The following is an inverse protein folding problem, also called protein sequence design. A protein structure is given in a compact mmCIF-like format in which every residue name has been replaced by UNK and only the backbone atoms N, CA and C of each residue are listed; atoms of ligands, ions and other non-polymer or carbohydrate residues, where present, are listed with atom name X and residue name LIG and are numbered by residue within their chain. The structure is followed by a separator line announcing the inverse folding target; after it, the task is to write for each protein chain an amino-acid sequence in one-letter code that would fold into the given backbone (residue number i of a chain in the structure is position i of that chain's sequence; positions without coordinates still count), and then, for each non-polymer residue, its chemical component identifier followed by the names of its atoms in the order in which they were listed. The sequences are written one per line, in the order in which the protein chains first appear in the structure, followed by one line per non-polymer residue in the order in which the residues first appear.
data_IF_831997782578
#
_entry.id   IF_831997782578
#
_cell.length_a   1.000
_cell.length_b   1.000
_cell.length_c   1.000
_cell.angle_alpha   90.00
_cell.angle_beta   90.00
_cell.angle_gamma   90.00
#
_symmetry.space_group_name_H-M   'P 1'
#
loop_
_entity.id
_entity.type
_entity.pdbx_description
1 polymer ?
#
# COMPACT_ATOMS: atom_id res chain seq x y z
N UNK A 1 29.46 -29.10 -33.42
CA UNK A 1 29.06 -29.87 -32.06
C UNK A 1 29.27 -28.92 -31.47
N UNK A 2 28.16 -28.25 -30.81
CA UNK A 2 27.78 -28.26 -29.49
C UNK A 2 28.12 -29.10 -28.36
N UNK A 3 28.24 -28.34 -26.52
CA UNK A 3 27.46 -28.21 -25.85
C UNK A 3 28.19 -27.17 -24.65
N UNK A 4 26.97 -26.68 -24.37
CA UNK A 4 26.62 -26.48 -22.79
C UNK A 4 27.64 -25.97 -22.09
N UNK A 5 27.53 -24.77 -21.45
CA UNK A 5 28.02 -23.90 -20.39
C UNK A 5 26.56 -24.12 -19.38
N UNK A 6 26.57 -24.95 -18.57
CA UNK A 6 25.62 -24.31 -17.06
C UNK A 6 26.11 -23.66 -16.01
N UNK A 7 25.25 -22.48 -16.42
CA UNK A 7 25.32 -21.21 -14.89
C UNK A 7 25.03 -21.94 -13.57
N UNK A 8 25.60 -22.68 -12.56
CA UNK A 8 24.93 -22.87 -11.68
C UNK A 8 24.93 -21.12 -10.48
N UNK A 9 23.56 -21.12 -10.34
CA UNK A 9 23.52 -19.91 -9.44
C UNK A 9 23.27 -20.56 -7.94
N UNK A 10 23.91 -20.70 -7.23
CA UNK A 10 23.80 -20.94 -5.56
C UNK A 10 23.91 -19.67 -4.61
N UNK A 11 23.26 -19.28 -4.24
CA UNK A 11 22.54 -17.99 -2.94
C UNK A 11 24.18 -18.40 -2.01
N UNK A 12 24.94 -17.35 -2.42
CA UNK A 12 26.06 -16.77 -0.75
C UNK A 12 25.14 -15.55 -0.65
N UNK A 13 24.66 -15.79 0.71
CA UNK A 13 25.37 -15.39 1.99
C UNK A 13 24.82 -13.65 1.74
N UNK A 14 23.57 -13.62 2.63
CA UNK A 14 23.81 -11.97 3.23
C UNK A 14 24.69 -11.98 4.19
N UNK A 15 25.86 -10.97 3.38
CA UNK A 15 26.28 -10.55 4.56
C UNK A 15 26.23 -9.47 5.82
N UNK A 16 25.79 -9.35 7.20
CA UNK A 16 25.40 -8.70 8.07
C UNK A 16 26.50 -7.31 8.33
N UNK A 17 26.93 -6.94 7.00
CA UNK A 17 27.71 -5.92 6.97
C UNK A 17 27.47 -4.60 5.84
N UNK A 18 26.50 -5.13 5.18
CA UNK A 18 25.75 -4.11 4.21
C UNK A 18 25.05 -2.83 4.99
N UNK A 19 24.56 -2.91 6.30
CA UNK A 19 23.56 -2.12 6.93
C UNK A 19 24.55 -0.83 7.38
N UNK A 20 25.69 -0.63 7.26
CA UNK A 20 26.79 0.39 7.68
C UNK A 20 26.48 1.22 6.46
N UNK A 21 26.77 1.18 5.47
CA UNK A 21 27.20 1.56 4.28
C UNK A 21 26.05 2.79 4.11
N UNK A 22 24.95 3.29 4.81
CA UNK A 22 24.07 4.14 4.57
C UNK A 22 24.41 5.77 4.20
N UNK A 23 25.45 5.92 4.59
CA UNK A 23 26.42 7.05 5.07
C UNK A 23 26.76 8.25 3.60
N UNK A 24 25.37 7.92 3.03
CA UNK A 24 25.17 10.21 1.87
C UNK A 24 24.15 9.32 1.38
N UNK A 25 23.25 9.93 2.18
CA UNK A 25 21.55 10.37 1.99
C UNK A 25 22.13 11.46 1.04
N UNK A 26 21.68 11.01 -0.29
CA UNK A 26 21.43 12.07 -1.46
C UNK A 26 19.88 12.95 -0.55
N UNK A 27 20.56 14.67 -1.02
CA UNK A 27 19.52 15.82 -0.55
C UNK A 27 18.35 15.22 -0.94
N UNK A 28 17.30 14.92 0.15
CA UNK A 28 15.88 14.36 -0.21
C UNK A 28 15.46 15.63 -1.06
N UNK A 29 14.41 14.82 -2.13
CA UNK A 29 13.71 15.99 -2.88
C UNK A 29 13.02 17.06 -2.25
N UNK A 30 12.82 16.41 -1.04
CA UNK A 30 12.26 17.87 -0.98
C UNK A 30 12.59 19.04 0.25
N UNK A 31 14.27 18.81 0.00
CA UNK A 31 14.78 19.93 0.27
C UNK A 31 15.13 21.40 -0.66
N UNK A 32 14.71 20.55 -1.80
CA UNK A 32 14.19 21.21 -3.11
C UNK A 32 13.37 22.31 -3.30
N UNK A 33 12.45 22.02 -2.05
CA UNK A 33 10.46 22.57 -2.01
C UNK A 33 10.40 22.84 -1.07
N UNK A 34 10.82 23.65 -0.49
CA UNK A 34 11.65 23.96 1.39
C UNK A 34 10.15 25.17 1.03
N UNK A 35 9.12 25.29 1.74
CA UNK A 35 8.38 26.61 1.91
C UNK A 35 8.37 27.35 2.92
N UNK A 36 8.88 28.35 2.37
CA UNK A 36 9.33 29.62 3.04
C UNK A 36 7.72 30.03 3.68
N UNK A 37 7.25 30.38 4.72
CA UNK A 37 6.46 30.92 5.39
C UNK A 37 6.54 32.41 5.41
N UNK A 38 7.00 32.89 4.56
CA UNK A 38 7.80 34.29 4.18
C UNK A 38 6.38 34.95 3.28
N UNK A 39 5.16 35.29 3.57
CA UNK A 39 4.31 36.06 3.63
C UNK A 39 3.76 37.03 5.08
N UNK A 40 4.49 37.60 5.16
CA UNK A 40 4.37 38.86 5.89
C UNK A 40 4.99 40.15 5.66
N UNK A 41 5.67 40.32 4.33
CA UNK A 41 6.58 41.35 3.98
C UNK A 41 5.78 42.90 4.20
N UNK A 42 4.79 43.56 4.55
CA UNK A 42 3.99 44.86 3.71
C UNK A 42 4.29 45.31 5.32
N UNK A 43 4.20 45.01 6.48
CA UNK A 43 4.93 46.08 7.41
C UNK A 43 5.42 46.46 8.40
N UNK A 44 6.80 45.57 7.76
CA UNK A 44 8.14 45.69 8.36
C UNK A 44 9.13 46.04 7.25
N UNK A 45 9.11 46.70 6.44
CA UNK A 45 9.94 47.34 5.30
C UNK A 45 10.65 48.47 5.29
N UNK A 46 10.38 49.06 7.01
CA UNK A 46 10.98 50.45 7.45
C UNK A 46 12.37 50.52 8.34
N UNK A 47 12.66 49.24 8.62
CA UNK A 47 13.78 49.11 9.51
C UNK A 47 14.93 49.43 9.13
N UNK A 48 15.41 50.76 8.76
CA UNK A 48 16.34 50.88 8.21
C UNK A 48 17.83 51.32 9.58
N UNK A 49 17.28 50.79 10.30
CA UNK A 49 18.17 50.91 11.49
C UNK A 49 18.99 49.26 11.91
N UNK A 50 20.04 49.62 12.28
CA UNK A 50 21.07 48.50 12.93
C UNK A 50 20.29 47.90 14.39
N UNK A 51 20.06 47.05 13.93
CA UNK A 51 18.78 45.68 14.82
C UNK A 51 20.23 45.00 15.40
N UNK A 52 21.61 45.36 15.98
CA UNK A 52 21.92 44.29 16.57
C UNK A 52 22.28 44.58 18.13
N UNK A 53 21.95 43.90 19.10
CA UNK A 53 22.46 44.55 20.42
C UNK A 53 20.65 44.02 21.53
N UNK A 54 20.83 44.34 22.88
CA UNK A 54 19.30 44.41 23.17
C UNK A 54 18.64 45.02 23.02
N UNK A 55 17.17 44.91 23.44
CA UNK A 55 15.93 45.33 23.16
C UNK A 55 16.24 46.62 23.68
N UNK A 56 15.78 48.16 22.75
CA UNK A 56 15.68 49.35 23.53
C UNK A 56 14.67 49.80 24.01
N UNK A 57 14.46 50.37 25.03
CA UNK A 57 13.76 50.68 26.15
C UNK A 57 12.19 50.98 25.43
N UNK A 58 12.59 52.11 24.49
CA UNK A 58 11.69 52.97 23.87
C UNK A 58 11.11 52.38 22.80
N UNK A 59 11.45 51.30 22.01
CA UNK A 59 10.09 50.48 20.88
C UNK A 59 10.84 49.39 20.45
N UNK A 60 10.67 48.60 21.82
CA UNK A 60 10.90 46.67 21.97
C UNK A 60 10.62 45.96 20.45
N UNK A 61 9.11 46.19 20.35
CA UNK A 61 8.59 45.65 19.49
C UNK A 61 8.95 45.86 17.90
N UNK A 62 9.44 47.24 17.98
CA UNK A 62 10.04 47.64 16.32
C UNK A 62 11.70 47.08 16.30
N UNK A 63 12.41 46.86 17.06
CA UNK A 63 13.51 46.13 17.01
C UNK A 63 13.32 44.95 16.93
N UNK A 64 12.36 44.22 17.69
CA UNK A 64 11.86 42.67 17.69
C UNK A 64 11.21 42.55 16.32
N UNK A 65 10.43 43.30 15.37
CA UNK A 65 9.89 43.08 13.88
C UNK A 65 11.22 43.14 12.89
N UNK A 66 12.42 44.26 13.35
CA UNK A 66 14.17 43.96 12.63
C UNK A 66 14.62 42.68 12.90
N UNK A 67 14.20 42.05 14.26
CA UNK A 67 15.22 41.04 14.06
C UNK A 67 14.58 39.36 13.42
N UNK A 68 13.14 39.42 12.79
CA UNK A 68 12.61 38.93 12.94
C UNK A 68 13.04 38.99 11.04
N UNK A 69 12.87 40.32 10.86
CA UNK A 69 13.23 39.96 9.16
C UNK A 69 14.58 39.85 9.20
N UNK A 70 15.84 40.50 9.84
CA UNK A 70 16.84 39.70 10.24
C UNK A 70 16.99 38.14 9.81
N UNK A 71 16.08 37.61 10.78
CA UNK A 71 16.16 35.91 10.55
C UNK A 71 15.71 35.58 9.71
N UNK A 72 15.19 36.52 8.39
CA UNK A 72 14.03 35.69 7.50
C UNK A 72 15.55 36.18 6.36
N UNK A 73 15.89 37.30 5.99
CA UNK A 73 17.20 37.94 5.39
C UNK A 73 18.24 36.82 5.44
N UNK A 74 18.60 36.21 6.59
CA UNK A 74 19.52 35.41 6.66
C UNK A 74 19.06 33.80 6.53
N UNK A 75 18.06 33.38 6.60
CA UNK A 75 17.39 32.38 5.91
C UNK A 75 17.99 31.92 4.71
N UNK A 76 17.54 32.96 4.16
CA UNK A 76 17.17 33.17 2.52
C UNK A 76 18.67 33.73 1.69
N UNK A 77 19.52 34.33 2.65
CA UNK A 77 20.95 34.36 2.07
C UNK A 77 21.28 33.38 1.06
N UNK A 78 21.23 33.82 -0.23
CA UNK A 78 22.44 32.60 -1.12
C UNK A 78 23.74 32.69 -0.83
N UNK A 79 24.50 33.56 -0.50
CA UNK A 79 25.71 33.20 -0.16
C UNK A 79 26.56 33.51 1.13
N UNK A 80 27.59 32.94 1.25
CA UNK A 80 28.54 32.42 2.32
C UNK A 80 27.84 31.08 2.57
N UNK A 81 28.61 31.23 4.19
CA UNK A 81 28.62 29.37 4.49
C UNK A 81 27.09 29.03 5.12
N UNK A 82 26.77 28.35 4.67
CA UNK A 82 24.74 27.68 4.80
C UNK A 82 24.61 27.77 6.63
N UNK A 83 25.43 26.82 6.99
CA UNK A 83 25.58 26.85 8.23
C UNK A 83 25.43 27.93 8.85
N UNK A 84 26.36 28.95 8.80
CA UNK A 84 26.44 30.22 9.60
C UNK A 84 25.31 31.41 9.21
N UNK A 85 24.50 30.88 8.34
CA UNK A 85 23.11 31.65 7.70
C UNK A 85 22.13 30.95 8.49
N UNK A 86 21.96 29.76 9.06
CA UNK A 86 21.42 29.67 9.58
C UNK A 86 21.63 29.73 11.20
N UNK A 87 22.70 29.76 11.90
CA UNK A 87 22.80 29.99 13.21
C UNK A 87 22.74 31.15 13.68
N UNK A 88 22.68 32.45 12.56
CA UNK A 88 22.05 33.73 12.47
C UNK A 88 20.91 33.97 12.45
N UNK A 89 20.01 33.38 11.55
CA UNK A 89 18.59 33.04 11.61
C UNK A 89 17.73 32.75 12.99
N UNK A 90 18.29 31.89 13.50
CA UNK A 90 17.98 31.54 14.81
C UNK A 90 18.63 31.99 15.90
N UNK A 91 19.30 32.75 15.54
CA UNK A 91 19.65 33.53 16.86
C UNK A 91 18.74 34.52 17.01
N UNK A 92 18.53 35.73 15.38
CA UNK A 92 17.54 36.82 15.06
C UNK A 92 16.27 36.19 15.70
N UNK A 93 15.60 34.96 14.93
CA UNK A 93 14.47 34.69 15.97
C UNK A 93 14.28 34.57 17.15
N UNK A 94 15.03 34.00 18.53
CA UNK A 94 15.53 33.93 19.57
C UNK A 94 15.25 35.06 19.82
N UNK A 95 16.02 36.16 19.89
CA UNK A 95 16.46 37.74 19.71
C UNK A 95 14.89 38.40 19.77
N UNK A 96 13.96 38.05 18.54
CA UNK A 96 12.73 38.54 18.37
C UNK A 96 11.28 38.13 19.50
N UNK A 97 11.83 37.06 20.11
CA UNK A 97 11.01 36.31 20.81
C UNK A 97 11.15 36.85 22.28
N UNK A 98 12.41 37.48 22.70
CA UNK A 98 12.36 37.79 23.68
C UNK A 98 11.53 38.91 24.08
N UNK A 99 10.79 40.15 22.76
CA UNK A 99 9.45 41.00 22.89
C UNK A 99 8.64 40.06 22.55
N UNK A 100 8.51 39.54 21.38
CA UNK A 100 7.52 38.73 20.99
C UNK A 100 6.75 37.72 21.80
N UNK A 101 5.90 38.01 22.76
CA UNK A 101 5.06 37.28 23.75
C UNK A 101 3.80 36.70 23.49
N UNK A 102 3.22 35.17 23.62
CA UNK A 102 2.12 34.81 23.34
C UNK A 102 0.80 35.79 23.94
N UNK A 103 0.86 36.34 25.16
CA UNK A 103 0.14 37.12 26.12
C UNK A 103 0.03 38.34 24.80
N UNK A 104 1.20 39.07 24.62
CA UNK A 104 1.34 40.43 24.48
C UNK A 104 1.04 40.88 22.56
N UNK A 105 1.77 39.54 21.73
CA UNK A 105 1.71 39.99 20.54
C UNK A 105 1.71 38.43 20.37
N UNK A 106 0.52 37.73 20.17
CA UNK A 106 -0.14 35.79 19.77
C UNK A 106 0.14 35.91 18.33
N UNK A 107 0.25 37.22 17.45
CA UNK A 107 0.32 36.90 16.10
C UNK A 107 2.08 36.96 15.31
N UNK A 108 2.61 37.80 15.76
CA UNK A 108 3.99 38.01 16.26
C UNK A 108 4.71 36.74 16.61
N UNK A 109 4.52 36.45 17.57
CA UNK A 109 5.28 35.30 18.26
C UNK A 109 4.76 34.13 17.30
N UNK A 110 3.94 33.93 17.02
CA UNK A 110 3.57 32.43 16.60
C UNK A 110 4.17 32.51 15.02
N UNK A 111 4.16 33.89 14.70
CA UNK A 111 5.49 33.96 13.21
C UNK A 111 6.50 33.58 13.18
N UNK A 112 6.91 34.53 14.38
CA UNK A 112 8.25 34.39 14.87
C UNK A 112 9.21 32.44 15.75
N UNK A 113 7.46 31.79 16.07
CA UNK A 113 7.69 30.54 16.20
C UNK A 113 7.96 29.89 14.77
N UNK A 114 7.49 30.19 14.16
CA UNK A 114 6.99 29.21 12.99
C UNK A 114 8.01 29.31 11.77
N UNK A 115 9.04 30.32 12.01
CA UNK A 115 10.04 30.84 10.92
C UNK A 115 11.34 30.10 11.77
N UNK A 116 11.06 29.92 13.49
CA UNK A 116 11.98 29.39 14.12
C UNK A 116 12.10 27.70 14.07
N UNK A 117 10.99 26.90 13.85
CA UNK A 117 10.81 25.89 13.53
C UNK A 117 10.83 25.01 12.08
N UNK A 118 11.26 26.43 10.91
CA UNK A 118 11.75 26.29 9.55
C UNK A 118 13.49 26.45 9.64
N UNK A 119 13.63 27.18 10.34
CA UNK A 119 15.22 27.48 10.82
C UNK A 119 15.84 26.33 11.56
N UNK A 120 14.99 25.60 12.42
CA UNK A 120 15.93 24.47 12.49
C UNK A 120 15.42 23.04 11.84
N UNK A 121 14.62 22.96 11.23
CA UNK A 121 14.49 21.87 10.59
C UNK A 121 15.37 21.87 8.94
N UNK A 122 15.86 22.95 8.96
CA UNK A 122 16.63 23.23 7.75
C UNK A 122 18.62 23.59 8.14
N UNK A 123 18.15 23.49 9.93
CA UNK A 123 19.88 23.70 10.29
C UNK A 123 20.69 22.48 9.78
N UNK A 124 21.79 22.91 9.30
CA UNK A 124 22.69 21.61 8.95
C UNK A 124 23.41 20.95 10.59
N UNK A 125 23.70 21.77 11.31
CA UNK A 125 24.54 21.77 12.36
C UNK A 125 23.75 21.17 13.73
N UNK A 126 24.60 20.86 14.52
CA UNK A 126 23.99 20.05 15.52
C UNK A 126 23.70 18.62 15.29
N UNK A 127 22.73 18.51 16.25
CA UNK A 127 21.94 16.67 16.61
C UNK A 127 20.94 16.80 15.76
N UNK A 128 20.58 16.07 14.27
CA UNK A 128 19.45 16.21 13.65
C UNK A 128 18.36 16.00 14.44
N UNK A 129 18.26 14.68 15.35
CA UNK A 129 17.10 14.44 15.84
C UNK A 129 16.44 15.26 16.89
N UNK A 130 17.52 16.11 17.59
CA UNK A 130 17.21 17.61 18.41
C UNK A 130 16.33 19.25 17.47
N UNK A 131 17.21 18.27 16.54
CA UNK A 131 17.02 20.23 15.91
C UNK A 131 15.29 19.68 14.87
N UNK A 132 14.81 18.52 14.91
CA UNK A 132 13.53 18.11 14.21
C UNK A 132 12.62 18.63 15.26
N UNK A 133 12.82 17.85 16.71
CA UNK A 133 12.04 17.81 17.64
C UNK A 133 11.62 19.64 18.25
N UNK A 134 12.75 20.14 18.19
CA UNK A 134 12.66 21.78 18.58
C UNK A 134 11.60 22.25 17.18
N UNK A 135 12.02 22.08 15.87
CA UNK A 135 11.48 22.43 14.66
C UNK A 135 9.88 21.86 14.87
N UNK A 136 9.44 20.17 15.73
CA UNK A 136 7.92 20.68 15.61
C UNK A 136 7.34 21.13 16.89
N UNK A 137 7.99 21.56 17.51
CA UNK A 137 7.77 21.81 19.24
C UNK A 137 7.55 23.78 18.56
N UNK A 138 8.17 24.24 17.75
CA UNK A 138 7.97 25.57 17.43
C UNK A 138 7.03 26.07 16.52
N UNK A 139 6.72 24.95 15.50
CA UNK A 139 5.37 24.78 14.98
C UNK A 139 4.53 24.59 15.54
N UNK A 140 4.41 23.67 16.44
CA UNK A 140 2.81 23.37 17.46
C UNK A 140 2.84 24.74 17.96
N UNK A 141 3.56 25.42 18.32
CA UNK A 141 3.24 26.70 19.05
C UNK A 141 2.39 27.61 18.36
N UNK A 142 3.11 28.06 16.77
CA UNK A 142 2.34 28.59 16.08
C UNK A 142 0.82 28.31 15.66
N UNK A 143 0.85 26.61 15.56
CA UNK A 143 -0.44 26.29 15.69
C UNK A 143 -1.18 26.31 16.63
N UNK A 144 -1.09 26.58 17.46
CA UNK A 144 -1.62 26.75 19.07
C UNK A 144 -2.14 28.32 19.05
N UNK A 145 -1.93 29.56 18.25
CA UNK A 145 -2.07 31.01 18.15
C UNK A 145 -3.11 30.48 16.62
N UNK A 146 -2.51 30.32 15.63
CA UNK A 146 -2.83 30.56 14.27
C UNK A 146 -3.82 29.44 14.13
N UNK A 147 -5.33 29.67 13.30
CA UNK A 147 -5.99 28.33 13.32
C UNK A 147 -6.89 28.43 11.68
N UNK A 148 -7.03 27.28 10.95
CA UNK A 148 -7.48 27.22 9.88
C UNK A 148 -8.51 28.60 9.57
N UNK A 149 -9.48 29.14 10.70
CA UNK A 149 -10.53 30.28 10.23
C UNK A 149 -10.01 31.38 10.78
N UNK A 150 -9.32 31.45 11.86
CA UNK A 150 -8.46 33.09 11.65
C UNK A 150 -6.98 33.43 10.83
N UNK A 151 -6.25 32.40 10.67
CA UNK A 151 -5.58 32.44 9.87
C UNK A 151 -4.96 31.44 9.07
N UNK A 152 -5.73 31.70 7.94
CA UNK A 152 -6.07 30.37 7.11
C UNK A 152 -4.50 29.89 6.28
N UNK A 153 -3.76 30.51 5.62
CA UNK A 153 -2.66 30.96 5.13
C UNK A 153 -1.42 30.15 5.75
N UNK A 154 -1.52 30.89 7.15
CA UNK A 154 -0.12 30.89 7.84
C UNK A 154 -0.91 29.44 8.68
N UNK A 155 -1.70 28.80 9.04
CA UNK A 155 -1.79 27.49 9.80
C UNK A 155 -1.48 26.81 8.82
N UNK A 156 -1.88 26.55 7.21
CA UNK A 156 -1.57 25.55 5.98
C UNK A 156 0.13 25.44 5.79
N UNK A 157 0.65 26.61 6.07
CA UNK A 157 2.15 26.96 5.79
C UNK A 157 2.77 26.57 6.89
N UNK A 158 2.12 26.72 8.32
CA UNK A 158 2.80 25.56 9.65
C UNK A 158 2.44 24.31 9.59
N UNK A 159 1.32 23.94 8.72
CA UNK A 159 0.76 22.60 8.59
C UNK A 159 1.62 22.13 7.88
N UNK A 160 1.71 22.19 6.51
CA UNK A 160 2.81 21.86 5.78
C UNK A 160 4.49 21.63 6.10
N UNK A 161 5.03 22.64 6.73
CA UNK A 161 6.64 22.39 7.38
C UNK A 161 6.61 21.40 8.63
N UNK A 162 5.33 21.20 9.35
CA UNK A 162 4.90 20.19 10.53
C UNK A 162 5.10 18.84 10.00
N UNK A 163 3.84 18.59 8.46
CA UNK A 163 4.64 17.38 8.04
C UNK A 163 5.45 16.98 7.83
N UNK A 164 6.60 18.20 7.10
CA UNK A 164 7.71 17.40 6.54
C UNK A 164 8.62 17.30 8.18
N UNK A 165 8.63 18.48 8.81
CA UNK A 165 9.63 17.89 9.97
C UNK A 165 9.04 16.46 10.98
N UNK A 166 7.86 16.05 10.63
CA UNK A 166 7.57 14.74 11.00
C UNK A 166 8.24 13.59 10.01
N UNK A 167 8.22 13.74 8.53
CA UNK A 167 8.61 13.15 8.04
C UNK A 167 10.33 12.51 7.76
N UNK A 168 10.61 13.92 8.14
CA UNK A 168 12.40 13.93 8.42
C UNK A 168 12.67 13.57 9.97
N UNK A 169 11.41 13.38 10.69
CA UNK A 169 12.14 13.13 12.21
C UNK A 169 12.38 11.67 12.20
N UNK A 170 14.08 11.53 12.71
CA UNK A 170 14.85 9.99 13.10
C UNK A 170 13.87 9.44 14.23
N UNK A 171 13.73 9.87 15.07
CA UNK A 171 13.37 9.64 16.43
C UNK A 171 11.83 8.81 16.22
N UNK A 172 11.52 8.37 17.17
CA UNK A 172 10.57 7.83 16.85
C UNK A 172 9.68 6.57 16.20
N UNK A 173 8.35 5.85 16.32
CA UNK A 173 8.04 4.90 15.62
C UNK A 173 7.84 5.58 14.08
N UNK A 174 8.52 4.84 13.06
CA UNK A 174 8.31 5.37 11.59
C UNK A 174 7.17 5.61 10.70
N UNK A 175 5.97 4.52 11.53
CA UNK A 175 4.67 4.55 10.81
C UNK A 175 4.27 5.53 11.11
N UNK A 176 4.18 5.94 12.79
CA UNK A 176 3.55 7.07 13.80
C UNK A 176 4.08 8.11 12.99
N UNK A 177 5.04 8.39 12.98
CA UNK A 177 5.84 9.82 12.06
C UNK A 177 5.44 9.85 10.54
N UNK A 178 4.58 9.15 10.01
CA UNK A 178 4.01 8.95 8.52
C UNK A 178 2.73 9.65 8.41
N UNK A 179 2.19 8.75 9.61
CA UNK A 179 0.41 9.27 9.33
C UNK A 179 0.44 10.32 10.08
N UNK A 180 1.28 11.08 10.77
CA UNK A 180 1.67 12.22 11.40
C UNK A 180 1.74 13.14 10.28
N UNK A 181 2.53 12.92 9.74
CA UNK A 181 3.25 13.93 7.98
C UNK A 181 1.80 13.99 7.11
N UNK A 182 1.39 12.99 6.92
CA UNK A 182 -0.01 12.78 6.59
C UNK A 182 -1.28 13.98 6.36
N UNK A 183 -1.42 13.37 7.87
CA UNK A 183 -2.44 14.58 8.32
C UNK A 183 -2.28 15.87 8.27
N UNK A 184 -0.99 16.13 8.32
CA UNK A 184 -0.33 17.73 8.60
C UNK A 184 -0.60 18.21 7.08
N UNK A 185 -0.38 17.23 5.89
CA UNK A 185 -0.24 17.96 5.01
C UNK A 185 -1.68 17.64 4.22
N UNK A 186 -2.83 16.96 4.52
CA UNK A 186 -3.90 16.99 3.95
C UNK A 186 -4.34 18.18 5.34
N UNK A 187 -4.70 18.45 6.04
CA UNK A 187 -4.57 20.06 6.96
C UNK A 187 -4.16 21.10 6.01
N UNK A 188 -3.24 21.37 5.00
CA UNK A 188 -2.79 22.32 4.77
C UNK A 188 -3.56 22.14 3.45
N UNK A 189 -3.98 21.70 2.78
CA UNK A 189 -4.49 20.44 1.99
C UNK A 189 -6.19 21.07 1.84
N UNK A 190 -6.15 21.46 3.28
CA UNK A 190 -7.82 21.94 3.46
C UNK A 190 -8.26 23.13 3.17
N UNK A 191 -7.11 23.61 2.96
CA UNK A 191 -7.11 25.66 3.19
C UNK A 191 -6.39 25.66 1.80
N UNK A 192 -5.34 25.39 1.08
CA UNK A 192 -4.75 25.72 -0.41
C UNK A 192 -5.44 24.53 -1.54
N UNK A 193 -5.89 25.39 -2.34
CA UNK A 193 -6.44 24.92 -3.69
C UNK A 193 -6.00 25.43 -5.18
N UNK A 194 -5.92 24.09 -6.11
CA UNK A 194 -4.61 24.63 -7.00
C UNK A 194 -5.95 26.07 -7.97
N UNK A 195 -6.37 26.42 -7.57
CA UNK A 195 -6.78 27.97 -7.74
C UNK A 195 -6.63 29.47 -6.89
N UNK A 196 -6.16 28.91 -5.72
CA UNK A 196 -5.55 30.07 -4.72
C UNK A 196 -4.69 30.08 -4.30
N UNK A 197 -3.94 28.97 -4.41
CA UNK A 197 -2.56 29.11 -4.11
C UNK A 197 -2.36 27.55 -4.60
N UNK A 198 -1.55 27.93 -6.12
CA UNK A 198 -1.54 26.78 -7.02
C UNK A 198 -0.41 26.36 -6.47
N UNK A 199 1.14 26.59 -6.21
CA UNK A 199 2.44 26.55 -6.20
C UNK A 199 2.76 25.62 -4.64
N UNK A 200 1.77 26.75 -3.54
CA UNK A 200 1.93 26.18 -2.25
C UNK A 200 1.09 24.56 -2.25
N UNK A 201 -0.36 24.62 -2.84
CA UNK A 201 -0.99 22.89 -3.35
C UNK A 201 -0.10 22.36 -3.74
N UNK A 202 0.77 22.57 -5.05
CA UNK A 202 1.33 21.43 -5.69
C UNK A 202 2.88 20.86 -4.85
N UNK A 203 3.08 21.73 -4.03
CA UNK A 203 4.40 21.46 -3.05
C UNK A 203 3.25 20.45 -1.63
N UNK A 204 2.53 20.91 -0.97
CA UNK A 204 2.11 19.92 -0.20
C UNK A 204 1.16 18.53 -1.19
N UNK A 205 1.43 18.91 -2.19
CA UNK A 205 0.26 17.51 -3.08
C UNK A 205 1.93 16.53 -3.38
N UNK A 206 3.58 17.17 -3.78
CA UNK A 206 3.95 16.42 -3.58
C UNK A 206 4.70 15.73 -2.44
N UNK A 207 4.12 16.34 -1.24
CA UNK A 207 4.93 15.95 -0.36
C UNK A 207 4.42 14.55 0.41
N UNK A 208 2.68 14.98 0.13
CA UNK A 208 1.61 14.04 0.29
C UNK A 208 2.24 12.88 -0.11
N UNK A 209 1.90 13.09 -1.22
CA UNK A 209 2.60 11.93 -2.18
C UNK A 209 3.61 10.81 -1.72
N UNK A 210 5.00 11.62 -1.72
CA UNK A 210 5.77 11.12 -1.18
C UNK A 210 5.84 10.27 0.42
N UNK A 211 4.99 10.66 1.33
CA UNK A 211 4.67 10.25 2.57
C UNK A 211 3.53 8.85 2.36
N UNK A 212 2.60 8.73 1.52
CA UNK A 212 1.89 7.47 1.13
C UNK A 212 2.62 6.63 0.49
N UNK A 213 3.72 7.20 -0.75
CA UNK A 213 4.59 5.79 -1.23
C UNK A 213 5.16 5.30 -0.05
N UNK A 214 5.63 6.11 1.15
CA UNK A 214 6.64 5.55 2.07
C UNK A 214 5.94 4.94 3.37
N UNK A 215 4.49 4.97 3.11
CA UNK A 215 3.70 4.78 3.94
C UNK A 215 3.32 3.08 4.28
N UNK A 216 3.70 2.26 5.46
CA UNK A 216 3.72 0.81 5.46
C UNK A 216 2.09 0.77 6.00
N UNK A 217 1.62 1.72 6.91
CA UNK A 217 0.34 1.29 7.34
C UNK A 217 -0.84 0.96 6.40
N UNK A 218 -1.89 0.45 6.56
CA UNK A 218 -3.23 0.36 5.12
C UNK A 218 -2.66 -0.85 3.75
N UNK A 219 -3.70 -0.54 3.25
CA UNK A 219 -3.16 -1.50 1.49
C UNK A 219 -2.24 -0.62 1.21
N UNK A 220 -0.90 -1.28 0.77
CA UNK A 220 0.31 -1.23 0.04
C UNK A 220 -0.46 -0.83 -1.61
N UNK A 221 -1.58 -0.82 -2.58
CA UNK A 221 -2.05 -0.47 -3.59
C UNK A 221 -2.68 0.73 -3.65
N UNK A 222 -3.62 0.59 -2.81
CA UNK A 222 -4.17 2.15 -2.61
C UNK A 222 -3.39 3.42 -1.79
N UNK A 223 -2.51 2.85 -1.09
CA UNK A 223 -1.19 3.88 -0.91
C UNK A 223 -0.62 4.32 -2.09
N UNK A 224 -0.08 3.21 -3.07
CA UNK A 224 0.77 3.58 -4.36
C UNK A 224 -0.01 4.44 -5.49
N UNK A 225 -1.75 4.43 -5.02
CA UNK A 225 -2.61 4.87 -5.69
C UNK A 225 -2.77 6.37 -5.49
N UNK A 226 -2.65 6.51 -3.80
CA UNK A 226 -2.96 8.04 -3.59
C UNK A 226 -1.21 8.47 -3.86
N UNK A 227 -0.28 7.81 -3.81
CA UNK A 227 0.84 8.71 -4.07
C UNK A 227 1.21 9.09 -5.84
N UNK A 228 0.60 8.18 -6.49
CA UNK A 228 0.90 8.61 -7.91
C UNK A 228 -0.36 10.04 -8.54
N UNK A 229 -1.62 9.56 -7.94
CA UNK A 229 -2.71 10.79 -7.56
C UNK A 229 -2.02 12.08 -7.42
N UNK A 230 -1.64 12.31 -6.23
CA UNK A 230 -0.65 13.60 -5.44
C UNK A 230 0.20 13.73 -6.42
N UNK A 231 1.27 13.19 -7.05
CA UNK A 231 2.26 13.60 -7.79
C UNK A 231 1.59 13.96 -9.59
N UNK A 232 0.53 13.50 -9.31
CA UNK A 232 0.27 13.98 -10.74
C UNK A 232 -0.84 15.32 -10.87
N UNK A 233 -1.33 15.58 -9.44
CA UNK A 233 -1.83 16.75 -9.08
C UNK A 233 -0.87 17.80 -9.04
N UNK A 234 0.66 17.56 -8.71
CA UNK A 234 1.63 18.56 -8.36
C UNK A 234 1.94 19.10 -9.99
N UNK A 235 1.94 17.65 -10.59
CA UNK A 235 2.30 18.10 -12.39
C UNK A 235 1.32 18.92 -13.15
N UNK A 236 0.28 18.96 -12.41
CA UNK A 236 -0.91 19.46 -13.20
C UNK A 236 -0.68 21.24 -12.86
N UNK A 237 -0.23 22.00 -11.98
CA UNK A 237 0.49 23.09 -11.69
C UNK A 237 1.77 23.08 -12.53
N UNK A 238 2.94 22.61 -12.24
CA UNK A 238 4.33 22.61 -12.63
C UNK A 238 4.43 21.58 -13.47
N UNK A 239 4.68 22.46 -14.87
CA UNK A 239 5.25 21.81 -16.14
C UNK A 239 7.15 22.10 -16.65
N UNK A 240 7.13 21.43 -17.58
CA UNK A 240 8.70 21.30 -17.86
C UNK A 240 9.08 22.50 -18.45
N UNK A 241 8.32 23.46 -19.09
CA UNK A 241 8.85 24.58 -19.41
C UNK A 241 8.68 25.92 -18.40
N UNK A 242 7.80 25.96 -17.52
CA UNK A 242 7.56 26.66 -16.64
C UNK A 242 8.19 26.32 -15.52
N UNK A 243 8.73 25.13 -14.58
CA UNK A 243 8.97 25.04 -13.56
C UNK A 243 10.19 23.67 -13.54
N UNK A 244 11.20 23.70 -14.81
CA UNK A 244 12.14 22.56 -14.96
C UNK A 244 12.82 21.45 -13.76
N UNK A 245 13.04 22.41 -12.48
CA UNK A 245 12.95 21.62 -11.44
C UNK A 245 12.15 21.45 -10.73
N UNK A 246 11.31 21.38 -10.16
CA UNK A 246 10.05 20.83 -9.62
C UNK A 246 9.67 20.00 -10.22
N UNK A 247 9.11 20.02 -11.80
CA UNK A 247 8.43 18.73 -12.84
C UNK A 247 9.66 17.76 -12.67
N UNK A 248 11.29 18.03 -12.57
CA UNK A 248 12.08 16.82 -12.63
C UNK A 248 11.95 16.12 -11.24
N UNK A 249 11.87 16.75 -10.06
CA UNK A 249 11.78 16.05 -8.54
C UNK A 249 10.33 15.34 -8.97
N UNK A 250 9.24 15.77 -9.30
CA UNK A 250 8.12 15.26 -9.39
C UNK A 250 7.97 14.42 -10.10
N UNK A 251 8.29 13.92 -11.15
CA UNK A 251 8.52 13.58 -12.82
C UNK A 251 9.44 11.98 -11.70
N UNK A 252 10.09 12.25 -10.87
CA UNK A 252 11.61 11.37 -10.88
C UNK A 252 10.34 10.82 -9.44
N UNK A 253 9.74 10.93 -8.51
CA UNK A 253 9.24 10.33 -7.27
C UNK A 253 7.82 10.03 -8.25
N UNK A 254 6.98 9.98 -9.37
CA UNK A 254 6.11 10.00 -10.30
C UNK A 254 6.87 8.02 -10.16
N UNK A 255 7.52 8.41 -11.18
CA UNK A 255 8.62 7.12 -12.30
C UNK A 255 8.76 6.52 -10.97
N UNK A 256 9.59 6.61 -10.17
CA UNK A 256 9.43 5.39 -8.78
C UNK A 256 8.24 5.06 -8.40
N UNK A 257 6.87 5.73 -7.92
CA UNK A 257 6.12 5.14 -7.82
C UNK A 257 5.69 3.97 -8.62
N UNK A 258 5.51 4.45 -9.90
CA UNK A 258 5.14 3.26 -10.71
C UNK A 258 5.88 2.26 -11.05
N UNK A 259 7.48 2.53 -10.67
CA UNK A 259 8.09 1.29 -11.20
C UNK A 259 7.93 0.53 -9.76
N UNK A 260 7.67 1.05 -8.51
CA UNK A 260 7.55 0.05 -7.32
C UNK A 260 6.05 -0.41 -7.59
N UNK A 261 5.01 -0.02 -8.28
CA UNK A 261 3.80 -0.54 -8.33
C UNK A 261 3.64 -1.57 -9.53
N UNK A 262 4.56 -1.38 -10.96
CA UNK A 262 4.67 -2.75 -11.44
C UNK A 262 5.64 -3.61 -10.93
N UNK A 263 6.61 -3.23 -10.03
CA UNK A 263 7.01 -4.50 -9.41
C UNK A 263 6.29 -5.21 -8.57
N UNK A 264 5.26 -5.20 -7.70
CA UNK A 264 4.93 -5.55 -7.00
C UNK A 264 3.23 -6.35 -7.61
N UNK A 265 2.85 -5.63 -8.93
CA UNK A 265 2.30 -6.34 -9.91
C UNK A 265 3.27 -7.36 -10.58
N UNK A 266 4.15 -7.34 -11.11
CA UNK A 266 5.22 -8.20 -11.47
C UNK A 266 5.10 -9.18 -10.33
N UNK A 267 5.41 -9.18 -9.56
CA UNK A 267 5.78 -9.77 -7.74
C UNK A 267 4.00 -10.72 -8.01
N UNK A 268 3.18 -9.64 -7.92
CA UNK A 268 1.60 -10.84 -7.41
C UNK A 268 1.69 -12.02 -8.62
N UNK A 269 2.20 -11.56 -10.01
CA UNK A 269 2.11 -12.37 -11.12
C UNK A 269 3.06 -13.44 -11.81
N UNK A 270 4.21 -12.98 -11.32
CA UNK A 270 5.32 -13.98 -11.59
C UNK A 270 5.35 -15.03 -10.04
N UNK A 271 5.21 -14.59 -9.32
CA UNK A 271 4.56 -15.66 -7.83
C UNK A 271 3.46 -16.04 -8.43
N UNK A 272 3.45 -17.39 -8.91
CA UNK A 272 3.32 -17.89 -8.90
C UNK A 272 4.49 -18.87 -8.13
N UNK A 273 4.24 -18.77 -6.79
CA UNK A 273 5.20 -19.31 -5.70
C UNK A 273 5.49 -20.77 -6.17
N UNK A 274 6.65 -21.60 -6.11
CA UNK A 274 6.92 -22.92 -5.92
C UNK A 274 5.46 -23.53 -5.60
N UNK A 275 4.59 -24.59 -6.35
CA UNK A 275 3.37 -24.79 -5.96
C UNK A 275 3.99 -25.89 -4.47
N UNK A 276 3.08 -25.95 -3.39
CA UNK A 276 3.14 -26.46 -2.20
C UNK A 276 3.25 -27.77 -2.78
N UNK A 277 4.00 -28.75 -2.48
CA UNK A 277 3.81 -29.82 -3.03
C UNK A 277 2.59 -30.72 -2.30
N UNK A 278 1.94 -30.36 -1.35
CA UNK A 278 0.42 -30.37 -0.50
C UNK A 278 -0.56 -29.69 -1.61
N UNK A 279 -0.34 -28.80 -2.39
CA UNK A 279 -1.42 -28.48 -3.36
C UNK A 279 -1.23 -29.33 -4.78
N UNK A 280 -0.20 -29.74 -5.22
CA UNK A 280 -0.12 -30.65 -6.57
C UNK A 280 -0.88 -32.04 -5.72
N UNK A 281 -0.49 -32.12 -4.91
CA UNK A 281 -1.12 -33.60 -4.44
C UNK A 281 -2.70 -33.32 -4.32
N UNK A 282 -3.06 -32.68 -3.59
CA UNK A 282 -4.37 -32.31 -2.98
C UNK A 282 -5.40 -32.58 -4.56
N UNK A 283 -4.99 -30.89 -5.39
CA UNK A 283 -5.17 -30.86 -6.85
C UNK A 283 -4.96 -31.97 -7.45
N UNK A 284 -3.94 -32.88 -7.57
CA UNK A 284 -3.61 -34.20 -8.29
C UNK A 284 -5.01 -34.99 -8.07
N UNK A 285 -4.85 -35.15 -7.22
CA UNK A 285 -5.72 -36.32 -6.40
C UNK A 285 -7.44 -36.13 -6.41
N UNK A 286 -8.03 -35.00 -6.24
CA UNK A 286 -8.94 -34.33 -6.39
C UNK A 286 -9.56 -34.50 -8.03
N UNK A 287 -8.26 -34.03 -8.66
CA UNK A 287 -8.46 -34.18 -10.33
C UNK A 287 -8.20 -35.43 -10.77
N UNK A 288 -7.72 -36.30 -10.30
CA UNK A 288 -7.73 -37.67 -11.05
C UNK A 288 -9.12 -38.61 -10.50
N UNK A 289 -9.45 -38.10 -9.01
CA UNK A 289 -10.89 -38.86 -8.87
C UNK A 289 -11.77 -38.32 -9.59
N UNK A 290 -11.91 -37.49 -9.95
CA UNK A 290 -12.83 -36.48 -10.71
C UNK A 290 -13.03 -36.89 -12.24
N UNK A 291 -11.90 -37.11 -12.96
CA UNK A 291 -11.52 -37.53 -14.25
C UNK A 291 -12.14 -39.07 -14.30
N UNK A 292 -11.53 -40.26 -13.19
CA UNK A 292 -11.66 -41.04 -13.20
C UNK A 292 -13.35 -41.47 -13.06
N UNK A 293 -14.11 -40.74 -12.23
CA UNK A 293 -15.62 -41.05 -12.04
C UNK A 293 -16.77 -40.59 -13.28
N UNK A 294 -15.92 -39.35 -14.00
CA UNK A 294 -16.43 -39.05 -15.38
C UNK A 294 -15.92 -39.99 -16.77
N UNK A 295 -15.03 -40.74 -16.38
CA UNK A 295 -14.38 -41.50 -17.37
C UNK A 295 -15.26 -43.04 -17.32
N UNK A 296 -15.59 -43.67 -16.38
CA UNK A 296 -16.80 -44.22 -16.24
C UNK A 296 -17.85 -44.22 -16.28
N UNK A 297 -18.32 -42.75 -16.19
CA UNK A 297 -19.89 -42.48 -16.53
C UNK A 297 -20.14 -42.65 -18.02
N UNK A 298 -19.27 -41.89 -19.07
CA UNK A 298 -18.96 -41.76 -20.35
C UNK A 298 -18.54 -43.36 -20.93
N UNK A 299 -18.39 -44.26 -20.57
CA UNK A 299 -17.81 -45.34 -21.09
C UNK A 299 -18.95 -46.05 -21.48
N UNK A 300 -19.86 -46.19 -20.79
CA UNK A 300 -21.39 -47.20 -21.30
C UNK A 300 -21.96 -46.32 -22.29
N UNK A 301 -22.16 -45.31 -22.96
CA UNK A 301 -22.45 -45.28 -24.09
C UNK A 301 -21.82 -46.11 -25.08
N UNK A 302 -20.40 -45.81 -25.44
CA UNK A 302 -19.80 -46.61 -26.26
C UNK A 302 -19.99 -47.96 -26.62
N UNK A 303 -19.90 -49.06 -25.39
CA UNK A 303 -20.72 -49.85 -25.17
C UNK A 303 -21.94 -50.52 -25.32
N UNK A 304 -22.73 -49.76 -25.80
CA UNK A 304 -24.30 -49.97 -25.63
C UNK A 304 -25.01 -50.80 -26.99
N UNK A 305 -24.18 -50.97 -27.69
CA UNK A 305 -24.12 -51.95 -28.82
C UNK A 305 -24.22 -53.77 -28.39
N UNK A 306 -22.71 -53.52 -27.67
CA UNK A 306 -22.28 -54.98 -27.00
C UNK A 306 -22.93 -55.48 -26.23
N UNK A 307 -24.18 -54.31 -25.08
CA UNK A 307 -24.70 -54.42 -24.03
C UNK A 307 -25.86 -54.79 -24.44
N UNK A 308 -26.50 -54.38 -25.53
CA UNK A 308 -27.63 -54.54 -26.08
C UNK A 308 -27.64 -56.08 -26.55
N UNK A 309 -26.48 -56.83 -26.89
CA UNK A 309 -26.60 -57.98 -27.63
C UNK A 309 -26.35 -59.19 -26.63
N UNK A 310 -25.68 -58.60 -25.17
CA UNK A 310 -25.63 -59.88 -24.57
C UNK A 310 -26.53 -59.78 -23.44
N UNK A 311 -27.45 -58.73 -23.58
CA UNK A 311 -28.57 -58.55 -22.49
C UNK A 311 -29.77 -59.30 -23.22
N UNK A 312 -29.79 -58.75 -24.90
CA UNK A 312 -30.87 -58.83 -25.77
C UNK A 312 -32.28 -57.85 -24.99
N UNK A 313 -31.99 -56.51 -24.65
CA UNK A 313 -32.52 -55.72 -24.69
C UNK A 313 -32.39 -54.33 -25.78
N UNK A 314 -33.55 -53.09 -26.10
CA UNK A 314 -33.27 -52.66 -27.16
C UNK A 314 -32.18 -50.90 -25.92
N UNK A 315 -32.03 -50.35 -26.77
CA UNK A 315 -31.61 -48.85 -26.46
C UNK A 315 -32.20 -47.51 -25.71
N UNK A 316 -33.42 -48.20 -25.27
CA UNK A 316 -34.35 -47.51 -24.83
C UNK A 316 -34.21 -48.06 -23.42
N UNK A 317 -34.04 -49.26 -23.12
CA UNK A 317 -33.72 -49.93 -21.36
C UNK A 317 -31.68 -49.31 -20.93
N UNK A 318 -31.18 -49.54 -22.09
CA UNK A 318 -29.65 -49.01 -21.61
C UNK A 318 -29.93 -47.32 -21.44
N UNK A 319 -30.88 -46.59 -22.07
CA UNK A 319 -30.65 -45.44 -21.68
C UNK A 319 -31.33 -45.13 -20.55
N UNK A 320 -33.05 -46.21 -19.80
CA UNK A 320 -32.63 -45.98 -18.42
C UNK A 320 -31.75 -46.02 -17.54
N UNK A 321 -30.63 -46.81 -17.62
CA UNK A 321 -29.60 -47.38 -16.65
C UNK A 321 -29.03 -45.75 -16.28
N UNK A 322 -28.75 -45.33 -17.50
CA UNK A 322 -27.93 -44.00 -17.60
C UNK A 322 -28.99 -43.16 -16.26
N UNK A 323 -30.08 -42.80 -16.93
CA UNK A 323 -31.39 -41.89 -16.15
C UNK A 323 -31.07 -42.52 -14.51
N UNK A 324 -30.89 -43.43 -14.70
CA UNK A 324 -31.39 -43.99 -13.10
C UNK A 324 -29.78 -43.04 -12.62
N UNK A 325 -28.90 -43.61 -12.99
CA UNK A 325 -27.81 -43.01 -12.32
C UNK A 325 -27.19 -41.58 -12.08
N UNK A 326 -27.98 -40.76 -13.48
CA UNK A 326 -27.62 -39.51 -13.13
C UNK A 326 -28.83 -38.88 -12.24
N UNK A 327 -30.24 -39.53 -12.01
CA UNK A 327 -31.32 -38.80 -11.33
C UNK A 327 -30.90 -39.36 -10.15
N UNK A 328 -30.38 -40.55 -9.40
CA UNK A 328 -29.98 -40.54 -8.00
C UNK A 328 -28.73 -39.77 -7.83
N UNK A 329 -27.99 -39.23 -8.53
CA UNK A 329 -26.57 -38.41 -8.25
C UNK A 329 -27.54 -37.28 -8.17
N UNK A 330 -28.14 -36.87 -9.32
CA UNK A 330 -28.57 -34.94 -8.58
C UNK A 330 -29.75 -34.92 -7.68
N UNK A 331 -30.06 -35.98 -7.05
CA UNK A 331 -31.02 -36.21 -6.17
C UNK A 331 -30.11 -36.04 -5.10
N UNK A 332 -29.32 -37.12 -5.05
CA UNK A 332 -28.70 -36.70 -3.67
C UNK A 332 -27.60 -35.83 -3.39
N UNK A 333 -27.28 -35.07 -4.31
CA UNK A 333 -26.28 -34.11 -4.33
C UNK A 333 -26.20 -33.37 -3.04
N UNK A 334 -27.72 -32.53 -2.82
CA UNK A 334 -28.32 -31.61 -2.02
C UNK A 334 -27.89 -32.60 -0.10
N UNK A 335 -28.60 -33.66 -0.03
CA UNK A 335 -28.11 -34.88 1.02
C UNK A 335 -26.91 -34.51 1.60
N UNK A 336 -25.95 -35.03 0.13
CA UNK A 336 -24.47 -35.12 0.27
C UNK A 336 -23.58 -34.10 1.20
N UNK A 337 -24.39 -32.78 0.59
CA UNK A 337 -23.78 -31.66 1.02
C UNK A 337 -23.82 -31.64 2.65
N UNK A 338 -25.14 -31.41 3.03
CA UNK A 338 -24.92 -31.44 4.53
C UNK A 338 -24.45 -32.97 5.56
N UNK A 339 -24.34 -34.02 4.09
CA UNK A 339 -23.34 -34.80 4.90
C UNK A 339 -21.44 -34.33 4.92
N UNK A 340 -21.20 -34.03 4.12
CA UNK A 340 -20.05 -33.09 4.13
C UNK A 340 -19.64 -32.68 5.45
N UNK A 341 -20.90 -31.36 5.62
CA UNK A 341 -21.12 -30.99 6.47
C UNK A 341 -20.76 -31.24 7.85
N UNK A 342 -20.99 -32.61 8.16
CA UNK A 342 -21.40 -32.97 9.37
C UNK A 342 -20.16 -33.72 9.52
N UNK A 343 -19.91 -34.71 8.61
CA UNK A 343 -18.99 -36.00 8.84
C UNK A 343 -17.64 -35.66 8.24
N UNK A 344 -17.27 -34.45 7.80
CA UNK A 344 -16.16 -33.76 6.76
C UNK A 344 -16.44 -34.51 5.30
N UNK A 345 -15.33 -33.78 4.81
CA UNK A 345 -15.82 -33.66 3.14
C UNK A 345 -14.82 -34.87 3.02
N UNK A 346 -13.53 -35.22 3.57
CA UNK A 346 -12.40 -36.13 2.91
C UNK A 346 -12.93 -37.51 3.28
N UNK A 347 -13.92 -37.96 4.06
CA UNK A 347 -14.41 -39.14 5.15
C UNK A 347 -16.01 -39.26 4.30
N UNK A 348 -16.49 -38.40 3.92
CA UNK A 348 -17.77 -38.40 2.52
C UNK A 348 -17.43 -38.76 1.12
N UNK A 349 -16.14 -38.22 0.58
CA UNK A 349 -15.66 -38.63 -0.67
C UNK A 349 -14.97 -40.18 -0.65
N UNK A 350 -14.15 -40.81 0.24
CA UNK A 350 -13.65 -41.82 0.00
C UNK A 350 -15.09 -43.05 0.62
N UNK A 351 -15.97 -42.21 1.19
CA UNK A 351 -17.08 -43.84 1.81
C UNK A 351 -18.10 -43.40 -0.13
N UNK A 352 -18.40 -42.49 -0.70
CA UNK A 352 -19.07 -42.20 -2.08
C UNK A 352 -17.86 -42.78 -2.91
N UNK A 353 -16.53 -42.78 -3.29
CA UNK A 353 -15.35 -43.06 -3.86
C UNK A 353 -15.74 -44.66 -3.60
N UNK A 354 -15.56 -45.50 -2.71
CA UNK A 354 -15.69 -46.34 -2.37
C UNK A 354 -16.81 -47.70 -2.88
N UNK A 355 -18.45 -46.77 -2.85
CA UNK A 355 -19.63 -47.16 -3.17
C UNK A 355 -19.65 -47.26 -4.53
N UNK A 356 -19.08 -45.77 -5.35
CA UNK A 356 -19.12 -45.87 -6.62
C UNK A 356 -18.12 -47.11 -7.38
N UNK A 357 -17.02 -47.12 -6.87
CA UNK A 357 -15.77 -48.24 -7.00
C UNK A 357 -16.48 -49.82 -7.08
N UNK A 358 -17.19 -50.26 -6.23
CA UNK A 358 -17.76 -51.21 -6.06
C UNK A 358 -19.20 -52.15 -6.81
N UNK A 359 -19.83 -50.62 -7.12
CA UNK A 359 -20.40 -50.45 -8.05
C UNK A 359 -20.21 -50.75 -9.40
N UNK A 360 -19.38 -50.16 -9.88
CA UNK A 360 -19.17 -50.48 -11.12
C UNK A 360 -17.92 -51.44 -11.61
N UNK A 361 -17.48 -52.29 -10.15
CA UNK A 361 -17.10 -53.83 -10.50
C UNK A 361 -18.03 -54.30 -10.51
N UNK A 362 -19.14 -54.43 -9.84
CA UNK A 362 -20.07 -55.70 -10.09
C UNK A 362 -20.86 -55.10 -11.22
N UNK A 363 -20.75 -54.05 -12.23
CA UNK A 363 -21.78 -54.27 -13.71
C UNK A 363 -21.04 -55.34 -14.04
N UNK A 364 -20.03 -56.00 -14.15
CA UNK A 364 -19.31 -56.69 -15.25
C UNK A 364 -19.97 -58.41 -14.60
N UNK A 365 -20.98 -58.40 -13.61
CA UNK A 365 -21.42 -59.18 -12.71
C UNK A 365 -23.18 -59.32 -13.16
N UNK A 366 -23.22 -58.59 -13.48
CA UNK A 366 -25.05 -58.46 -14.18
C UNK A 366 -25.51 -58.96 -14.68
N UNK A 367 -26.21 -60.01 -14.02
CA UNK A 367 -26.82 -61.29 -15.17
C UNK A 367 -28.00 -60.48 -16.08
N UNK A 368 -28.46 -59.42 -15.96
CA UNK A 368 -29.82 -58.49 -16.44
C UNK A 368 -29.66 -57.40 -16.41
N UNK A 369 -29.63 -56.34 -17.33
CA UNK A 369 -29.97 -54.97 -17.76
C UNK A 369 -30.95 -54.32 -15.79
N UNK A 370 -31.74 -55.15 -15.53
CA UNK A 370 -32.36 -54.20 -14.21
C UNK A 370 -31.46 -54.69 -13.16
N UNK A 371 -30.59 -55.49 -12.49
CA UNK A 371 -29.36 -55.61 -11.57
C UNK A 371 -28.05 -54.76 -12.19
N UNK A 372 -27.71 -54.48 -13.85
CA UNK A 372 -27.35 -53.37 -13.52
C UNK A 372 -27.79 -51.75 -13.39
N UNK A 373 -28.83 -51.10 -13.67
CA UNK A 373 -29.29 -50.63 -13.33
C UNK A 373 -30.09 -50.42 -11.59
N UNK A 374 -30.33 -51.67 -10.82
CA UNK A 374 -29.82 -51.42 -10.02
C UNK A 374 -28.15 -50.73 -9.20
N UNK A 375 -27.52 -51.26 -9.99
CA UNK A 375 -25.86 -51.05 -9.22
C UNK A 375 -25.68 -49.69 -9.92
N UNK A 376 -26.49 -49.04 -11.04
CA UNK A 376 -26.24 -47.82 -11.80
C UNK A 376 -27.43 -46.66 -10.51
N UNK A 377 -28.05 -46.97 -9.79
CA UNK A 377 -28.59 -46.36 -8.88
C UNK A 377 -27.13 -46.05 -7.33
N UNK A 378 -26.76 -47.58 -7.03
CA UNK A 378 -26.03 -47.22 -5.81
C UNK A 378 -24.66 -46.27 -6.59
N UNK A 379 -24.13 -46.67 -7.80
CA UNK A 379 -22.90 -45.81 -8.35
C UNK A 379 -23.78 -44.29 -8.55
N UNK A 380 -24.52 -44.06 -8.80
CA UNK A 380 -25.18 -42.82 -8.72
C UNK A 380 -25.03 -42.04 -7.28
N UNK A 381 -25.39 -42.79 -6.35
CA UNK A 381 -25.61 -42.61 -4.82
C UNK A 381 -23.81 -42.40 -4.63
N UNK A 382 -23.04 -43.07 -5.05
CA UNK A 382 -21.48 -42.88 -5.12
C UNK A 382 -21.15 -41.98 -5.37
N UNK A 383 -21.96 -41.33 -6.47
CA UNK A 383 -20.72 -40.32 -7.37
C UNK A 383 -21.43 -38.69 -6.47
N UNK A 384 -22.80 -38.74 -6.10
CA UNK A 384 -23.33 -37.81 -5.63
C UNK A 384 -22.18 -36.76 -5.03
N UNK A 385 -21.32 -37.36 -4.26
CA UNK A 385 -20.31 -36.90 -3.18
C UNK A 385 -19.53 -35.98 -3.40
N UNK A 386 -19.18 -35.80 -4.98
CA UNK A 386 -17.88 -35.61 -5.97
C UNK A 386 -18.17 -33.65 -5.75
N UNK A 387 -19.10 -33.60 -6.21
CA UNK A 387 -18.89 -31.74 -6.16
C UNK A 387 -19.40 -31.12 -5.05
N UNK A 388 -20.09 -31.60 -4.31
CA UNK A 388 -19.72 -30.68 -2.35
C UNK A 388 -18.81 -30.89 -2.16
N UNK A 389 -17.88 -32.22 -1.70
CA UNK A 389 -16.88 -32.51 -1.62
C UNK A 389 -15.14 -32.08 -1.81
N UNK A 390 -15.01 -32.25 -3.26
CA UNK A 390 -14.05 -31.51 -4.11
C UNK A 390 -14.18 -30.14 -4.05
N UNK A 391 -15.45 -29.69 -3.64
CA UNK A 391 -15.36 -27.76 -3.62
C UNK A 391 -14.73 -27.44 -2.08
N UNK A 392 -15.32 -28.38 -1.33
CA UNK A 392 -15.02 -28.32 0.40
C UNK A 392 -13.18 -28.29 0.44
N UNK A 393 -13.04 -29.45 -0.19
CA UNK A 393 -11.59 -30.15 -0.20
C UNK A 393 -10.78 -29.09 -0.73
N UNK A 394 -11.06 -28.42 -1.87
CA UNK A 394 -10.07 -27.18 -2.39
C UNK A 394 -10.02 -25.68 -1.79
N UNK A 395 -11.30 -25.84 -1.42
CA UNK A 395 -11.34 -24.08 -0.72
C UNK A 395 -10.87 -24.39 0.97
N UNK A 396 -10.76 -25.50 1.61
CA UNK A 396 -10.27 -25.28 2.67
C UNK A 396 -8.87 -25.81 2.64
N UNK A 397 -7.96 -26.28 1.22
CA UNK A 397 -6.45 -26.76 1.20
C UNK A 397 -5.68 -26.28 0.51
N UNK A 398 -6.17 -25.34 -0.59
CA UNK A 398 -5.98 -24.81 -1.62
C UNK A 398 -5.97 -23.18 -1.02
N UNK A 399 -4.71 -22.56 -1.51
CA UNK A 399 -4.45 -21.15 -1.51
C UNK A 399 -5.35 -19.96 -2.27
N UNK A 400 -6.07 -19.29 -1.65
CA UNK A 400 -7.11 -18.54 -1.74
C UNK A 400 -7.15 -17.59 -3.52
N UNK A 401 -5.65 -17.49 -3.64
CA UNK A 401 -5.18 -16.60 -5.05
C UNK A 401 -4.62 -18.41 -6.00
N UNK A 402 -5.53 -19.29 -5.70
CA UNK A 402 -5.27 -20.04 -6.81
C UNK A 402 -6.64 -21.00 -7.15
N UNK A 403 -7.82 -20.76 -6.54
CA UNK A 403 -8.65 -21.02 -6.90
C UNK A 403 -9.44 -19.62 -8.17
N UNK A 404 -10.01 -20.82 -8.94
CA UNK A 404 -10.28 -20.29 -10.52
C UNK A 404 -11.61 -19.25 -9.67
N UNK A 405 -11.93 -17.52 -9.96
CA UNK A 405 -12.94 -16.78 -9.71
C UNK A 405 -13.96 -17.79 -9.94
N UNK A 406 -15.23 -18.15 -9.95
CA UNK A 406 -15.94 -18.46 -10.05
C UNK A 406 -16.67 -17.26 -10.64
#
# INVERSE_FOLDING_TARGET
MMTERGFSLTPTGVREDDCAARGSRSRHPLNALVYRLARYQESLAQATQPSGGAPPEADPEKWAAARTNDGLADAQRPDGDPSENWEAALAAFKDALTVWTRERNPQQWALARANLGVAYRERPAGNRSENQEQAICALRDALSVWTRDSNPEEWAGACLNLGIAYWERPTGERSENCEQAIAAFEDALSVWTPQSNPEDWATARLNLGIAYRERVAGNRTENQQNAIAAFKDALSVWARESNPEEWAIVQANLDLAQRERFAEWLENRITIGPIAASDIKVVGLVSAAHFMSHFFQIVLPPIFPLLKDAFGVGYAELSIVMTLMYAASGLMQTPAGFLVDRLGPARVLIGGLGLYSAAVLFYGFAPNVWCLGALAIAAGVGNCVFHPSDYAILSARVEATRLGRV
#
